data_IF_981836501137
#
_entry.id   IF_981836501137
#
_cell.length_a   1.000
_cell.length_b   1.000
_cell.length_c   1.000
_cell.angle_alpha   90.00
_cell.angle_beta   90.00
_cell.angle_gamma   90.00
#
_symmetry.space_group_name_H-M   'P 1'
#
loop_
_entity.id
_entity.type
_entity.pdbx_description
1 polymer ?
#
# COMPACT_ATOMS: atom_id res chain seq x y z
N UNK A 1 15.88 27.13 14.65
CA UNK A 1 16.05 26.07 13.93
C UNK A 1 15.01 25.12 13.90
N UNK A 2 14.30 24.93 13.31
CA UNK A 2 12.91 24.10 13.08
C UNK A 2 13.43 22.40 13.10
N UNK A 3 13.08 21.82 13.48
CA UNK A 3 13.81 20.06 13.86
C UNK A 3 12.17 19.78 12.78
N UNK A 4 12.48 18.95 11.73
CA UNK A 4 11.88 18.49 11.20
C UNK A 4 10.91 17.26 11.45
N UNK A 5 9.59 18.01 10.97
CA UNK A 5 8.18 17.11 11.90
C UNK A 5 8.41 15.84 11.24
N UNK A 6 8.31 15.11 12.47
CA UNK A 6 8.68 13.31 12.96
C UNK A 6 8.29 13.16 11.75
N UNK A 7 8.41 12.27 10.25
CA UNK A 7 8.05 12.12 8.82
C UNK A 7 6.90 11.19 8.81
N UNK A 8 5.86 11.13 8.69
CA UNK A 8 4.86 10.28 8.55
C UNK A 8 5.11 8.98 7.99
N UNK A 9 5.98 8.09 8.00
CA UNK A 9 5.94 7.14 7.43
C UNK A 9 5.07 6.25 7.02
N UNK A 10 3.86 6.22 7.28
CA UNK A 10 2.75 5.60 6.61
C UNK A 10 1.85 6.38 5.99
N UNK A 11 1.75 8.05 6.26
CA UNK A 11 1.42 9.16 5.21
C UNK A 11 2.10 8.88 3.68
N UNK A 12 3.47 8.56 3.81
CA UNK A 12 4.05 8.75 3.04
C UNK A 12 3.99 7.67 1.55
N UNK A 13 3.97 6.40 2.83
CA UNK A 13 3.88 5.02 2.23
C UNK A 13 2.43 5.45 1.45
N UNK A 14 0.87 5.76 1.96
CA UNK A 14 0.15 5.68 1.62
C UNK A 14 -0.17 6.89 0.03
N UNK A 15 0.46 7.42 0.26
CA UNK A 15 1.16 8.77 -1.23
C UNK A 15 1.60 8.09 -1.84
N UNK A 16 2.77 7.21 -1.54
CA UNK A 16 3.28 6.78 -2.52
C UNK A 16 2.32 5.33 -3.56
N UNK A 17 1.78 4.67 -2.64
CA UNK A 17 0.95 3.51 -3.12
C UNK A 17 0.03 4.70 -3.99
N UNK A 18 -0.54 5.46 -3.81
CA UNK A 18 -1.24 6.01 -4.44
C UNK A 18 -1.15 6.66 -5.51
N UNK A 19 0.28 6.84 -5.97
CA UNK A 19 1.24 7.09 -7.08
C UNK A 19 1.11 6.07 -8.25
N UNK A 20 1.97 5.08 -7.66
CA UNK A 20 2.50 4.16 -7.74
C UNK A 20 2.02 2.84 -7.80
N UNK A 21 0.74 2.43 -6.85
CA UNK A 21 -0.05 1.04 -6.57
C UNK A 21 0.99 0.06 -6.36
N UNK A 22 2.39 0.61 -5.61
CA UNK A 22 2.87 -0.53 -5.66
C UNK A 22 2.80 -1.36 -4.17
N UNK A 23 2.83 -2.49 -4.13
CA UNK A 23 3.03 -4.19 -3.37
C UNK A 23 3.09 -3.44 -1.76
N UNK A 24 2.48 -4.66 -1.41
CA UNK A 24 2.99 -4.32 0.71
C UNK A 24 4.25 -4.29 0.88
N UNK A 25 4.87 -5.21 0.03
CA UNK A 25 6.11 -6.24 0.30
C UNK A 25 7.16 -4.85 0.00
N UNK A 26 6.75 -4.10 -1.33
CA UNK A 26 7.39 -3.11 -1.33
C UNK A 26 7.42 -1.69 -0.47
N UNK A 27 6.11 -1.65 -0.09
CA UNK A 27 5.64 -0.62 0.83
C UNK A 27 6.72 -0.57 2.86
N UNK A 28 6.09 -1.75 2.79
CA UNK A 28 7.23 -2.80 4.05
C UNK A 28 8.30 -2.21 3.87
N UNK A 29 9.80 -2.36 3.09
CA UNK A 29 10.36 -2.13 2.45
C UNK A 29 11.28 -1.12 2.43
N UNK A 30 10.23 0.33 1.56
CA UNK A 30 10.91 1.97 1.47
C UNK A 30 10.51 2.46 2.59
N UNK A 31 9.46 2.15 3.56
CA UNK A 31 9.10 2.82 4.27
C UNK A 31 9.14 2.56 5.91
N UNK A 32 10.03 1.48 6.10
CA UNK A 32 9.96 0.39 6.87
C UNK A 32 8.67 0.53 8.13
N UNK A 33 7.58 0.34 7.56
CA UNK A 33 6.12 0.50 7.43
C UNK A 33 6.03 -0.88 8.25
N UNK A 34 4.79 -1.18 9.55
CA UNK A 34 4.33 -3.15 9.88
C UNK A 34 3.92 -3.46 8.74
N UNK A 35 3.96 -5.19 8.68
CA UNK A 35 3.21 -5.84 7.71
C UNK A 35 1.43 -5.09 7.45
N UNK A 36 1.24 -5.35 9.01
CA UNK A 36 -0.17 -5.02 8.85
C UNK A 36 -0.78 -3.70 8.30
N UNK A 37 0.11 -2.54 8.69
CA UNK A 37 -0.01 -1.05 7.71
C UNK A 37 0.05 -1.20 6.33
N UNK A 38 1.04 -2.00 5.43
CA UNK A 38 1.23 -2.19 4.34
C UNK A 38 -0.11 -2.84 3.48
N UNK A 39 -0.23 -4.08 4.19
CA UNK A 39 -1.53 -4.54 3.63
C UNK A 39 -2.59 -3.88 3.85
N UNK A 40 -3.04 -2.63 4.70
CA UNK A 40 -4.11 -2.09 4.96
C UNK A 40 -4.27 -0.93 4.14
N UNK A 41 -3.21 -0.62 3.07
CA UNK A 41 -2.95 0.30 2.41
C UNK A 41 -3.40 0.03 1.01
N UNK A 42 -2.25 -1.24 0.51
CA UNK A 42 -3.11 -2.00 -0.35
C UNK A 42 -4.53 -2.59 -0.35
N UNK A 43 -4.84 -2.69 0.71
CA UNK A 43 -6.52 -3.14 0.96
C UNK A 43 -7.64 -2.01 1.13
N UNK A 44 -7.10 -0.96 1.11
CA UNK A 44 -7.78 0.04 1.26
C UNK A 44 -7.98 0.82 -0.47
N UNK A 45 -6.68 0.60 -1.20
CA UNK A 45 -7.13 0.75 -2.64
C UNK A 45 -8.32 0.40 -3.59
N UNK A 46 -8.70 1.11 -4.10
CA UNK A 46 -9.85 0.50 -4.58
C UNK A 46 -9.53 -0.58 -6.22
N UNK A 47 -8.58 0.10 -6.68
CA UNK A 47 -7.74 -0.72 -7.63
C UNK A 47 -7.09 -1.89 -7.32
N UNK A 48 -6.20 -1.57 -6.16
CA UNK A 48 -5.42 -2.97 -5.93
C UNK A 48 -6.53 -3.55 -4.91
N UNK A 49 -7.67 -3.56 -4.54
CA UNK A 49 -8.00 -4.56 -3.41
C UNK A 49 -9.15 -5.54 -4.08
N UNK A 50 -9.33 -5.02 -5.48
CA UNK A 50 -9.63 -6.21 -6.44
C UNK A 50 -8.92 -7.21 -6.60
N UNK A 51 -7.53 -7.22 -6.39
CA UNK A 51 -6.59 -8.37 -6.84
C UNK A 51 -6.06 -9.51 -5.89
N UNK A 52 -6.07 -8.75 -4.55
CA UNK A 52 -6.23 -9.87 -3.12
C UNK A 52 -7.21 -10.69 -3.41
N UNK A 53 -8.57 -10.32 -4.22
CA UNK A 53 -10.08 -11.33 -4.16
C UNK A 53 -9.24 -12.46 -5.24
N UNK A 54 -8.62 -13.33 -5.00
CA UNK A 54 -8.15 -14.51 -5.80
C UNK A 54 -9.65 -15.84 -5.41
N UNK A 55 -10.67 -15.20 -6.25
CA UNK A 55 -11.28 -16.07 -7.11
C UNK A 55 -12.54 -15.82 -7.42
N UNK A 56 -12.88 -15.70 -8.70
CA UNK A 56 -13.96 -16.22 -9.62
C UNK A 56 -14.13 -15.03 -10.54
N UNK A 57 -13.40 -14.99 -11.58
CA UNK A 57 -13.44 -14.53 -12.92
C UNK A 57 -12.73 -15.90 -13.87
N UNK A 58 -13.25 -17.01 -13.83
CA UNK A 58 -13.39 -17.78 -14.70
C UNK A 58 -14.34 -17.33 -15.61
N UNK A 59 -13.83 -16.49 -17.08
CA UNK A 59 -14.68 -16.95 -18.27
C UNK A 59 -13.95 -17.84 -19.36
N UNK A 60 -14.86 -18.86 -19.24
CA UNK A 60 -15.16 -19.65 -20.37
C UNK A 60 -14.82 -19.03 -21.34
N UNK A 61 -14.77 -19.59 -22.31
CA UNK A 61 -14.60 -18.65 -23.69
C UNK A 61 -16.18 -18.45 -24.65
#
# INVERSE_FOLDING_TARGET
TALPAPVNSFAMARESHEMFHQSAKSLKRQFDITWADAQGIVKSCSQCSLHGSGLGLGVNP
#
